data_IF_300587412455
#
_entry.id   IF_300587412455
#
_cell.length_a   1.000
_cell.length_b   1.000
_cell.length_c   1.000
_cell.angle_alpha   90.00
_cell.angle_beta   90.00
_cell.angle_gamma   90.00
#
_symmetry.space_group_name_H-M   'P 1'
#
loop_
_entity.id
_entity.type
_entity.pdbx_description
1 polymer ?
#
# COMPACT_ATOMS: atom_id res chain seq x y z
N UNK A 1 -29.30 -25.03 55.64
CA UNK A 1 -29.65 -24.75 54.03
C UNK A 1 -28.60 -23.92 53.27
N UNK A 2 -27.44 -24.01 53.19
CA UNK A 2 -26.53 -22.87 52.59
C UNK A 2 -25.63 -23.39 51.10
N UNK A 3 -25.63 -24.64 50.91
CA UNK A 3 -24.36 -25.48 50.37
C UNK A 3 -24.59 -25.95 48.76
N UNK A 4 -25.97 -25.93 47.97
CA UNK A 4 -26.46 -26.42 46.75
C UNK A 4 -25.99 -25.36 46.03
N UNK A 5 -25.85 -23.94 45.92
CA UNK A 5 -25.96 -23.38 44.95
C UNK A 5 -24.79 -22.69 44.13
N UNK A 6 -23.37 -23.19 44.75
CA UNK A 6 -22.34 -23.28 44.42
C UNK A 6 -22.02 -24.11 43.65
N UNK A 7 -22.44 -25.49 43.65
CA UNK A 7 -21.90 -26.30 42.58
C UNK A 7 -22.48 -26.26 40.85
N UNK A 8 -23.70 -25.65 41.38
CA UNK A 8 -24.63 -25.48 39.82
C UNK A 8 -23.61 -24.60 39.10
N UNK A 9 -22.93 -23.60 39.73
CA UNK A 9 -22.12 -22.07 38.55
C UNK A 9 -21.05 -22.98 38.37
N UNK A 10 -20.08 -23.73 38.82
CA UNK A 10 -18.98 -24.49 38.29
C UNK A 10 -18.86 -24.93 37.10
N UNK A 11 -20.71 -26.23 37.20
CA UNK A 11 -20.60 -26.44 36.00
C UNK A 11 -21.02 -25.79 34.19
N UNK A 12 -21.18 -24.52 34.89
CA UNK A 12 -21.23 -23.93 33.25
C UNK A 12 -20.21 -23.17 33.32
N UNK A 13 -19.15 -22.63 33.83
CA UNK A 13 -18.07 -22.18 33.37
C UNK A 13 -17.06 -22.86 32.50
N UNK A 14 -17.40 -24.09 32.85
CA UNK A 14 -16.59 -25.17 32.23
C UNK A 14 -17.15 -25.26 31.07
N UNK A 15 -18.03 -24.99 30.50
CA UNK A 15 -18.49 -25.30 29.16
C UNK A 15 -18.84 -24.12 28.49
N UNK A 16 -18.44 -23.06 28.90
CA UNK A 16 -17.88 -21.62 28.49
C UNK A 16 -16.62 -21.34 27.60
N UNK A 17 -15.92 -22.42 28.75
CA UNK A 17 -14.11 -21.95 28.21
C UNK A 17 -13.70 -22.98 27.60
N UNK A 18 -15.14 -23.66 27.17
CA UNK A 18 -14.65 -25.09 25.65
C UNK A 18 -15.10 -24.96 24.66
N UNK A 19 -15.22 -23.63 23.73
CA UNK A 19 -16.00 -23.57 22.48
C UNK A 19 -15.48 -22.49 22.29
N UNK A 20 -14.49 -22.08 21.50
CA UNK A 20 -13.74 -21.07 20.65
C UNK A 20 -12.21 -21.14 20.56
N UNK A 21 -11.91 -22.28 20.14
CA UNK A 21 -10.73 -22.74 19.55
C UNK A 21 -11.45 -22.36 17.93
N UNK A 22 -11.54 -21.15 17.73
CA UNK A 22 -11.65 -20.62 16.38
C UNK A 22 -10.64 -21.08 15.36
N UNK A 23 -10.26 -21.47 14.73
CA UNK A 23 -9.23 -21.90 13.95
C UNK A 23 -9.45 -20.29 12.91
N UNK A 24 -8.35 -19.57 12.99
CA UNK A 24 -8.22 -18.46 12.19
C UNK A 24 -8.41 -18.97 10.80
N UNK A 25 -9.79 -18.62 10.22
CA UNK A 25 -9.40 -18.15 8.87
C UNK A 25 -10.35 -17.49 8.59
N UNK A 26 -8.74 -16.36 8.58
CA UNK A 26 -9.42 -14.63 8.31
C UNK A 26 -10.80 -14.41 7.31
N UNK A 27 -11.33 -14.00 7.97
CA UNK A 27 -12.61 -13.94 6.65
C UNK A 27 -11.77 -13.13 5.45
N UNK A 28 -11.94 -13.80 4.24
CA UNK A 28 -11.59 -12.46 2.80
C UNK A 28 -11.52 -11.58 2.57
N UNK A 29 -12.39 -10.61 3.98
CA UNK A 29 -12.53 -9.31 3.89
C UNK A 29 -11.06 -8.69 4.96
N UNK A 30 -10.47 -9.55 5.96
CA UNK A 30 -9.63 -9.20 7.24
C UNK A 30 -8.83 -9.58 6.01
N UNK A 31 -8.15 -10.61 5.10
CA UNK A 31 -7.30 -10.52 4.36
C UNK A 31 -6.63 -9.78 3.63
N UNK A 32 -7.71 -9.22 3.16
CA UNK A 32 -7.72 -8.17 2.12
C UNK A 32 -7.33 -7.26 2.52
N UNK A 33 -7.88 -6.62 3.96
CA UNK A 33 -7.42 -5.57 4.60
C UNK A 33 -5.59 -5.45 5.67
N UNK A 34 -5.34 -6.75 5.66
CA UNK A 34 -4.25 -7.20 6.30
C UNK A 34 -3.13 -7.07 5.18
N UNK A 35 -3.85 -7.14 3.81
CA UNK A 35 -2.44 -7.43 2.58
C UNK A 35 -2.45 -5.88 2.34
N UNK A 36 -3.39 -5.13 2.46
CA UNK A 36 -3.25 -3.11 2.68
C UNK A 36 -2.24 -2.62 3.52
N UNK A 37 -2.68 -3.36 4.28
CA UNK A 37 -1.85 -2.67 5.73
C UNK A 37 0.07 -3.45 6.25
N UNK A 38 -0.01 -4.01 5.18
CA UNK A 38 1.39 -4.85 4.75
C UNK A 38 2.02 -4.31 3.78
N UNK A 39 1.11 -4.04 2.64
CA UNK A 39 2.03 -2.82 1.56
C UNK A 39 2.39 -2.09 2.01
N UNK A 40 0.97 -1.36 3.04
CA UNK A 40 1.28 0.57 2.94
C UNK A 40 2.11 0.47 4.39
N UNK A 41 2.27 -0.48 5.21
CA UNK A 41 3.65 -0.66 6.62
C UNK A 41 4.39 -0.02 5.70
N UNK A 42 5.31 -1.19 4.65
CA UNK A 42 6.21 -1.32 4.44
C UNK A 42 6.79 0.28 3.15
N UNK A 43 5.91 0.75 2.67
CA UNK A 43 5.82 1.56 1.81
C UNK A 43 6.00 2.86 2.79
N UNK A 44 5.83 3.41 3.88
CA UNK A 44 5.26 4.11 4.87
C UNK A 44 6.88 4.04 5.49
N UNK A 45 7.26 3.01 5.98
CA UNK A 45 8.56 3.06 6.73
C UNK A 45 9.37 2.98 5.83
N UNK A 46 9.15 3.01 4.61
CA UNK A 46 10.42 3.35 3.50
C UNK A 46 10.31 4.89 3.07
N UNK A 47 9.32 5.71 2.72
CA UNK A 47 8.72 6.96 3.21
C UNK A 47 9.18 7.51 3.80
N UNK A 48 9.75 7.48 5.29
CA UNK A 48 10.42 7.49 6.63
C UNK A 48 11.30 7.90 6.66
N UNK A 49 12.78 7.57 5.48
CA UNK A 49 13.82 7.70 5.10
C UNK A 49 14.22 9.07 5.11
N UNK A 50 15.16 9.71 5.93
CA UNK A 50 15.61 10.88 5.69
C UNK A 50 16.11 11.13 4.71
N UNK A 51 16.88 10.43 3.47
CA UNK A 51 17.28 10.47 2.05
C UNK A 51 15.98 10.66 1.44
N UNK A 52 14.87 10.31 1.45
CA UNK A 52 13.95 10.55 0.74
C UNK A 52 13.24 11.86 0.62
N UNK A 53 13.29 12.43 -0.64
CA UNK A 53 13.60 13.87 -1.06
C UNK A 53 12.17 13.72 -1.99
N UNK A 54 11.61 12.78 -2.42
CA UNK A 54 10.70 12.47 -3.75
C UNK A 54 9.31 12.70 -3.37
N UNK A 55 8.71 11.95 -2.57
CA UNK A 55 7.11 11.70 -1.90
C UNK A 55 7.57 11.70 -0.67
N UNK A 56 6.28 11.96 0.12
CA UNK A 56 5.38 12.02 1.85
C UNK A 56 4.12 11.69 1.37
N UNK A 57 3.73 10.20 2.35
CA UNK A 57 2.37 10.12 2.71
C UNK A 57 2.18 11.82 3.24
N UNK A 58 0.65 11.72 2.94
CA UNK A 58 -0.15 12.65 3.94
C UNK A 58 -1.43 12.14 4.43
N UNK A 59 -2.14 10.94 3.72
CA UNK A 59 -3.76 11.06 4.14
C UNK A 59 -4.49 10.05 3.57
N UNK A 60 -5.10 9.24 4.42
CA UNK A 60 -6.02 7.87 3.56
C UNK A 60 -7.49 8.57 3.55
N UNK A 61 -8.11 8.41 2.41
CA UNK A 61 -9.05 8.39 2.50
C UNK A 61 -10.21 7.50 1.57
N UNK A 62 -10.80 6.31 2.90
CA UNK A 62 -11.09 5.26 1.96
C UNK A 62 -10.04 3.94 1.46
N UNK A 63 -10.49 4.01 0.40
CA UNK A 63 -9.30 2.91 -0.56
C UNK A 63 -8.11 4.41 -1.33
N UNK A 64 -8.09 5.55 -1.14
CA UNK A 64 -7.35 6.40 -1.43
C UNK A 64 -6.12 6.73 -1.02
N UNK A 65 -5.16 6.01 -1.36
CA UNK A 65 -3.73 7.01 -0.51
C UNK A 65 -2.83 8.30 -0.89
N UNK A 66 -3.19 9.18 -0.36
CA UNK A 66 -2.56 10.27 -1.13
C UNK A 66 -1.32 10.32 -0.89
N UNK A 67 -0.26 10.76 -1.46
CA UNK A 67 1.17 11.15 -1.41
C UNK A 67 1.60 12.66 -1.68
N UNK A 68 2.55 12.95 -1.62
CA UNK A 68 2.51 14.59 -1.98
C UNK A 68 4.02 14.33 -2.35
N UNK A 69 4.51 14.88 -3.99
CA UNK A 69 5.44 15.08 -3.94
C UNK A 69 6.11 16.34 -3.03
N UNK A 70 7.82 16.29 -3.41
CA UNK A 70 8.49 17.39 -2.75
C UNK A 70 8.80 18.24 -3.88
N UNK A 71 7.61 18.92 -4.60
CA UNK A 71 8.05 19.85 -5.60
C UNK A 71 7.86 21.31 -5.47
N UNK A 72 8.33 22.18 -6.42
CA UNK A 72 7.89 23.78 -6.36
C UNK A 72 6.41 24.00 -6.26
N UNK A 73 5.37 23.18 -7.00
CA UNK A 73 4.28 23.38 -7.11
C UNK A 73 3.60 22.11 -6.26
N UNK A 74 2.36 21.99 -5.61
CA UNK A 74 2.03 21.35 -5.09
C UNK A 74 0.71 20.14 -5.38
N UNK A 75 2.08 19.22 -6.31
CA UNK A 75 1.70 18.09 -6.82
C UNK A 75 1.31 16.90 -5.80
N UNK A 76 -0.16 16.64 -5.83
CA UNK A 76 -0.23 15.04 -5.44
C UNK A 76 -0.59 13.92 -6.17
N UNK A 77 -0.01 12.92 -5.72
CA UNK A 77 -0.15 11.57 -6.38
C UNK A 77 -1.17 10.85 -5.65
N UNK A 78 -2.40 10.48 -6.35
CA UNK A 78 -3.42 9.25 -5.35
C UNK A 78 -3.79 8.15 -5.99
N UNK A 79 -3.01 7.14 -5.31
CA UNK A 79 -3.47 5.45 -5.79
C UNK A 79 -4.95 5.36 -5.10
N UNK A 80 -6.07 4.58 -5.92
CA UNK A 80 -7.21 3.99 -5.73
C UNK A 80 -6.46 2.80 -5.56
N UNK A 81 -7.01 2.03 -4.31
CA UNK A 81 -6.95 0.88 -4.56
C UNK A 81 -8.81 -0.26 -4.84
N UNK A 82 -9.02 -0.76 -5.61
CA UNK A 82 -10.33 -1.55 -5.68
C UNK A 82 -11.18 -2.09 -5.00
N UNK A 83 -12.28 -2.40 -4.65
CA UNK A 83 -12.64 -2.74 -3.43
C UNK A 83 -12.19 -4.89 -3.60
N UNK A 84 -12.01 -5.12 -4.55
CA UNK A 84 -11.35 -6.92 -4.57
C UNK A 84 -9.90 -6.49 -4.98
N UNK A 85 -9.21 -5.93 -4.46
CA UNK A 85 -7.63 -5.80 -4.16
C UNK A 85 -7.43 -7.24 -3.12
N UNK A 86 -6.44 -7.45 -3.64
CA UNK A 86 -5.52 -7.61 -4.28
C UNK A 86 -5.99 -8.48 -5.90
N UNK A 87 -7.26 -9.00 -5.81
CA UNK A 87 -7.41 -9.53 -7.09
C UNK A 87 -7.59 -8.16 -8.15
N UNK A 88 -8.36 -7.49 -7.98
CA UNK A 88 -8.05 -6.44 -9.02
C UNK A 88 -6.89 -5.01 -9.09
N UNK A 89 -6.62 -4.68 -10.00
CA UNK A 89 -5.27 -4.20 -10.28
C UNK A 89 -5.49 -2.41 -9.81
N UNK A 90 -4.47 -1.82 -9.11
CA UNK A 90 -4.74 -0.16 -8.70
C UNK A 90 -5.01 0.81 -9.81
N UNK A 91 -5.50 1.90 -8.96
CA UNK A 91 -5.26 2.76 -10.32
C UNK A 91 -5.03 3.88 -9.74
N UNK A 92 -4.10 5.08 -10.28
CA UNK A 92 -3.81 7.04 -9.56
C UNK A 92 -4.19 7.91 -10.51
N UNK A 93 -4.30 8.69 -10.23
CA UNK A 93 -4.61 10.06 -11.02
C UNK A 93 -3.25 11.17 -10.34
N UNK A 94 -3.09 11.92 -10.65
CA UNK A 94 -2.77 13.29 -9.94
C UNK A 94 -3.91 14.97 -10.29
N UNK A 95 -3.13 15.43 -8.64
CA UNK A 95 -3.51 16.74 -8.49
C UNK A 95 -3.12 18.11 -8.27
N UNK A 96 -2.99 18.94 -8.82
CA UNK A 96 -2.08 20.09 -8.84
C UNK A 96 -2.64 21.24 -8.03
N UNK A 97 -2.21 21.76 -6.72
CA UNK A 97 -2.67 22.74 -6.25
C UNK A 97 -4.23 23.28 -5.70
N UNK A 98 -5.32 22.44 -6.54
CA UNK A 98 -6.99 22.91 -6.62
C UNK A 98 -7.52 22.52 -7.76
N UNK A 99 -6.85 21.64 -8.87
CA UNK A 99 -7.50 21.45 -10.35
C UNK A 99 -8.16 20.10 -10.17
N UNK A 100 -9.43 19.76 -9.97
CA UNK A 100 -10.20 18.48 -10.06
C UNK A 100 -9.06 17.38 -10.32
N UNK A 101 -9.28 16.38 -9.98
CA UNK A 101 -9.21 15.12 -10.10
C UNK A 101 -8.94 14.72 -11.27
N UNK A 102 -8.15 14.40 -12.66
CA UNK A 102 -8.33 13.59 -13.65
C UNK A 102 -8.42 12.33 -13.45
N UNK A 103 -9.39 11.76 -14.37
CA UNK A 103 -10.02 10.21 -14.38
C UNK A 103 -8.82 9.60 -13.97
N UNK A 104 -8.89 8.83 -12.78
CA UNK A 104 -7.71 7.53 -12.45
C UNK A 104 -7.67 6.44 -13.68
N UNK A 105 -6.60 6.31 -13.96
CA UNK A 105 -6.19 5.40 -14.90
C UNK A 105 -4.68 4.66 -14.62
N UNK A 106 -4.82 3.39 -14.92
CA UNK A 106 -3.81 2.85 -15.05
C UNK A 106 -2.75 2.50 -16.20
N UNK A 107 -1.64 3.28 -16.71
CA UNK A 107 -0.72 3.16 -17.80
C UNK A 107 -0.07 1.87 -18.24
N UNK A 108 -0.19 1.47 -17.36
CA UNK A 108 0.85 -0.10 -17.50
C UNK A 108 0.12 -1.24 -16.06
N UNK A 109 -0.78 -1.22 -16.78
CA UNK A 109 -1.58 -2.60 -16.06
C UNK A 109 -1.24 -4.33 -15.60
N UNK A 110 -0.11 -4.06 -16.54
CA UNK A 110 1.16 -5.64 -16.75
C UNK A 110 1.67 -5.78 -15.24
N UNK A 111 2.73 -4.19 -15.23
CA UNK A 111 3.82 -4.13 -14.32
C UNK A 111 3.46 -3.60 -12.92
N UNK A 112 2.35 -2.72 -12.96
CA UNK A 112 1.76 -1.51 -12.03
C UNK A 112 0.60 -2.81 -10.83
N UNK A 113 0.88 -3.81 -11.35
CA UNK A 113 -0.23 -5.19 -10.60
C UNK A 113 -0.66 -5.13 -9.12
N UNK A 114 0.45 -4.23 -8.30
CA UNK A 114 0.24 -4.26 -6.92
C UNK A 114 0.27 -2.42 -6.24
N UNK A 115 0.15 -2.21 -4.63
CA UNK A 115 0.16 -0.85 -4.49
C UNK A 115 1.24 -0.24 -4.42
N UNK A 116 2.27 -1.25 -4.25
CA UNK A 116 3.93 -1.00 -4.20
C UNK A 116 4.19 -0.73 -5.50
N UNK A 117 4.20 -1.37 -6.13
CA UNK A 117 4.83 -1.01 -7.52
C UNK A 117 4.19 0.31 -8.19
N UNK A 118 2.70 0.29 -7.96
CA UNK A 118 2.44 1.63 -8.63
C UNK A 118 3.24 3.12 -8.00
N UNK A 119 3.43 2.94 -6.58
CA UNK A 119 4.66 3.54 -5.59
C UNK A 119 6.27 3.83 -6.21
N UNK A 120 6.53 2.67 -6.37
CA UNK A 120 7.57 2.94 -7.11
C UNK A 120 8.04 3.19 -8.47
N UNK A 121 6.64 2.82 -9.33
CA UNK A 121 6.72 4.03 -10.91
C UNK A 121 6.64 4.98 -10.34
N UNK A 122 6.39 6.02 -9.98
CA UNK A 122 6.13 7.01 -9.37
C UNK A 122 7.51 8.01 -8.98
N UNK A 123 8.19 6.99 -8.09
CA UNK A 123 9.55 7.38 -7.21
C UNK A 123 10.60 7.15 -8.57
N UNK A 124 10.60 6.23 -9.48
CA UNK A 124 11.19 6.10 -10.91
C UNK A 124 10.86 7.40 -11.63
N UNK A 125 9.56 7.54 -12.09
CA UNK A 125 9.75 8.49 -12.85
C UNK A 125 9.99 10.03 -12.60
N UNK A 126 9.83 10.24 -10.72
CA UNK A 126 10.45 11.32 -10.73
C UNK A 126 12.09 11.26 -10.27
N UNK A 127 12.71 10.29 -9.56
CA UNK A 127 14.22 10.20 -9.58
C UNK A 127 15.08 10.61 -11.39
N UNK A 128 14.13 9.84 -12.30
CA UNK A 128 14.18 10.29 -14.51
C UNK A 128 14.30 12.04 -14.12
N UNK A 129 12.77 12.51 -14.16
CA UNK A 129 12.62 13.76 -14.69
C UNK A 129 13.46 14.93 -13.98
N UNK A 130 13.96 14.35 -12.19
CA UNK A 130 14.85 15.25 -11.97
C UNK A 130 16.27 14.87 -11.64
N UNK A 131 16.74 14.10 -12.15
CA UNK A 131 18.26 13.00 -12.01
C UNK A 131 18.98 12.90 -10.53
N UNK A 132 17.95 12.21 -9.92
CA UNK A 132 18.17 12.63 -8.50
C UNK A 132 18.06 10.47 -8.29
N UNK A 133 18.85 10.14 -6.99
CA UNK A 133 19.30 8.91 -6.66
C UNK A 133 18.12 8.25 -5.79
N UNK A 134 17.36 7.31 -6.38
CA UNK A 134 16.23 6.44 -5.72
C UNK A 134 16.90 6.42 -3.95
N UNK A 135 16.76 6.39 -3.10
CA UNK A 135 17.00 6.05 -1.50
C UNK A 135 16.81 4.13 -2.03
N UNK A 136 18.00 3.36 -1.11
CA UNK A 136 18.21 1.77 -0.84
C UNK A 136 17.18 1.47 0.15
N UNK A 137 16.40 2.37 0.68
CA UNK A 137 15.03 1.42 1.46
C UNK A 137 13.76 1.97 0.48
N UNK A 138 13.67 2.51 -0.41
CA UNK A 138 12.74 2.67 -1.26
C UNK A 138 13.36 1.43 -2.40
N UNK A 139 14.37 1.07 -3.05
CA UNK A 139 14.71 0.01 -3.62
C UNK A 139 14.86 -1.05 -3.08
N UNK A 140 14.59 -1.15 -1.86
CA UNK A 140 14.70 -2.51 -1.11
C UNK A 140 12.80 -3.18 -1.57
N UNK A 141 12.12 -2.07 -1.62
CA UNK A 141 10.68 -2.78 -1.90
C UNK A 141 10.38 -3.77 -2.79
N UNK A 142 10.98 -3.53 -3.94
CA UNK A 142 11.04 -4.11 -5.07
C UNK A 142 12.15 -4.18 -6.01
N UNK A 143 13.40 -4.19 -5.52
CA UNK A 143 14.71 -4.40 -6.53
C UNK A 143 14.54 -4.31 -8.34
N UNK A 144 13.56 -5.70 -8.32
CA UNK A 144 13.63 -6.82 -9.60
C UNK A 144 12.97 -5.63 -10.60
N UNK A 145 11.61 -5.21 -10.08
CA UNK A 145 10.87 -4.14 -10.86
C UNK A 145 11.11 -3.02 -11.16
N UNK A 146 12.24 -2.53 -10.21
CA UNK A 146 13.31 -1.19 -10.26
C UNK A 146 14.13 -1.00 -11.73
N UNK A 147 14.82 -2.33 -11.21
CA UNK A 147 15.37 -2.73 -12.48
C UNK A 147 14.62 -2.70 -14.04
N UNK A 148 13.71 -3.45 -14.09
CA UNK A 148 12.99 -3.97 -15.23
C UNK A 148 12.17 -1.97 -15.21
N UNK A 149 12.20 -1.19 -14.80
CA UNK A 149 11.59 -0.26 -15.33
C UNK A 149 13.06 0.55 -15.83
N UNK A 150 14.60 0.06 -14.79
CA UNK A 150 15.70 1.07 -16.04
C UNK A 150 15.63 0.29 -16.74
N UNK A 151 15.52 -0.78 -17.28
CA UNK A 151 15.61 -1.31 -18.75
C UNK A 151 14.59 -0.80 -19.87
N UNK A 152 13.69 -0.85 -19.23
CA UNK A 152 12.80 -0.77 -20.65
C UNK A 152 12.81 1.19 -20.79
N UNK A 153 13.50 1.91 -19.97
CA UNK A 153 13.58 3.30 -20.18
C UNK A 153 14.80 3.33 -21.06
N UNK A 154 15.73 2.52 -21.27
CA UNK A 154 16.87 2.72 -21.65
C UNK A 154 16.88 2.44 -23.01
N UNK A 155 15.83 1.03 -23.14
CA UNK A 155 15.25 0.40 -24.62
C UNK A 155 14.78 1.70 -25.23
N UNK A 156 13.50 2.31 -24.62
CA UNK A 156 12.86 3.59 -25.30
C UNK A 156 14.05 4.82 -25.75
N UNK A 157 14.93 5.15 -25.27
CA UNK A 157 15.98 5.96 -25.48
C UNK A 157 16.97 5.07 -26.18
N UNK A 158 16.86 3.82 -26.92
CA UNK A 158 17.81 3.36 -27.87
C UNK A 158 19.29 3.21 -27.42
N UNK A 159 19.21 3.16 -25.79
CA UNK A 159 20.85 2.67 -25.25
C UNK A 159 21.03 1.64 -24.81
N UNK A 160 19.96 0.58 -25.22
CA UNK A 160 19.71 -1.11 -25.56
C UNK A 160 19.38 -1.61 -26.53
#
# INVERSE_FOLDING_TARGET
MKFWIIRVLISLFTKVVCRMTISGRSTPETWRQEKIEEEFSRIRNALSDPENLMLRYVDRVGNNFLFQEYHLAKLYFIVKLPKNYPEDIPKYSFEVERVAIRKFANENPRTDVNFTRVVLRRFFEISMARQIDIPEKIIALDREFLEECRKKEAQMMGLL
#
